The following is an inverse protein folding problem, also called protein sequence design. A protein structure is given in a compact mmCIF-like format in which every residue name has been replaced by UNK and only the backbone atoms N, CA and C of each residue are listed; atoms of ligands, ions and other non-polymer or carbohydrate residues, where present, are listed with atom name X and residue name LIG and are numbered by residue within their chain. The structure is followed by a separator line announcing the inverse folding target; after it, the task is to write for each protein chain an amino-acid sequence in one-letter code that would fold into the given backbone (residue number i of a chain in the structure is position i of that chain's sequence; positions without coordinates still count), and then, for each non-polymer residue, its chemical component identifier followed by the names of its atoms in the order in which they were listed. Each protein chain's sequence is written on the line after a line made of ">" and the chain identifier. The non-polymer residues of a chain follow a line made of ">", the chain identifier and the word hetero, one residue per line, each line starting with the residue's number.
data_IF_878719657647
#
_entry.id   IF_878719657647
#
_cell.length_a   1.000
_cell.length_b   1.000
_cell.length_c   1.000
_cell.angle_alpha   90.00
_cell.angle_beta   90.00
_cell.angle_gamma   90.00
#
_symmetry.space_group_name_H-M   'P 1'
#
loop_
_entity.id
_entity.type
_entity.pdbx_description
1 polymer ?
#
# COMPACT_ATOMS: atom_id res chain seq x y z
N UNK A 1 -60.86 55.08 4.36
CA UNK A 1 -59.77 55.04 5.16
C UNK A 1 -59.20 52.93 5.07
N UNK A 2 -58.80 52.97 4.43
CA UNK A 2 -57.74 52.32 3.82
C UNK A 2 -56.71 51.63 4.68
N UNK A 3 -57.04 50.32 4.81
CA UNK A 3 -56.38 49.44 5.67
C UNK A 3 -54.54 48.75 4.68
N UNK A 4 -53.83 49.00 4.75
CA UNK A 4 -52.36 48.40 4.04
C UNK A 4 -52.36 47.21 4.49
N UNK A 5 -52.40 45.76 4.13
CA UNK A 5 -51.75 44.40 4.72
C UNK A 5 -50.33 44.58 4.09
N UNK A 6 -49.75 44.47 5.46
CA UNK A 6 -47.94 44.00 4.86
C UNK A 6 -47.70 42.29 4.84
N UNK A 7 -47.52 42.10 3.51
CA UNK A 7 -47.63 40.92 3.57
C UNK A 7 -45.83 40.61 3.94
N UNK A 8 -45.51 39.67 5.11
CA UNK A 8 -44.42 39.05 5.01
C UNK A 8 -43.93 37.63 4.86
N UNK A 9 -42.90 38.06 3.76
CA UNK A 9 -42.27 36.45 2.51
C UNK A 9 -41.27 36.03 3.40
N UNK A 10 -41.27 35.07 4.29
CA UNK A 10 -40.46 33.96 5.13
C UNK A 10 -39.43 33.77 3.40
N UNK A 11 -38.58 33.27 3.58
CA UNK A 11 -37.15 33.30 2.39
C UNK A 11 -37.21 32.07 3.39
N UNK A 12 -37.20 30.76 3.17
CA UNK A 12 -36.78 29.07 3.17
C UNK A 12 -35.42 29.04 2.94
N UNK A 13 -34.43 29.22 3.39
CA UNK A 13 -32.83 28.68 2.92
C UNK A 13 -33.10 27.08 3.22
N UNK A 14 -33.14 26.51 2.36
CA UNK A 14 -32.62 25.11 2.35
C UNK A 14 -30.98 25.22 2.19
N UNK A 15 -30.73 24.92 2.71
CA UNK A 15 -29.26 24.28 3.08
C UNK A 15 -29.34 22.55 2.17
N UNK A 16 -28.44 22.72 0.90
CA UNK A 16 -28.01 21.71 0.47
C UNK A 16 -26.64 20.94 0.73
N UNK A 17 -27.24 19.95 1.99
CA UNK A 17 -25.88 19.44 2.36
C UNK A 17 -25.66 18.55 0.83
N UNK A 18 -24.27 18.87 0.32
CA UNK A 18 -23.52 17.77 -0.67
C UNK A 18 -22.85 17.18 0.34
N UNK A 19 -23.63 16.00 0.48
CA UNK A 19 -22.48 14.33 0.49
C UNK A 19 -21.47 14.57 -0.89
N UNK A 20 -20.50 14.82 -0.69
CA UNK A 20 -18.92 14.23 -1.41
C UNK A 20 -18.66 13.50 -1.08
N UNK A 21 -19.34 12.19 -2.16
CA UNK A 21 -18.76 10.99 -2.21
C UNK A 21 -17.67 11.30 -3.26
N UNK A 22 -15.96 11.03 -2.93
CA UNK A 22 -15.51 10.56 -3.79
C UNK A 22 -15.40 9.62 -4.47
N UNK A 23 -16.40 9.77 -5.37
CA UNK A 23 -16.28 8.48 -6.28
C UNK A 23 -14.65 8.80 -7.38
N UNK A 24 -13.66 8.08 -6.79
CA UNK A 24 -12.55 8.08 -7.47
C UNK A 24 -12.72 7.26 -8.77
N UNK A 25 -12.65 8.50 -9.84
CA UNK A 25 -13.28 8.31 -11.03
C UNK A 25 -12.55 6.91 -11.59
N UNK A 26 -13.41 4.91 -11.74
CA UNK A 26 -13.04 5.14 -12.21
C UNK A 26 -12.56 5.01 -14.02
N UNK A 27 -11.83 5.26 -14.83
CA UNK A 27 -11.81 4.89 -16.25
C UNK A 27 -12.24 3.86 -16.68
N UNK A 28 -13.13 3.95 -17.66
CA UNK A 28 -14.00 2.95 -18.15
C UNK A 28 -12.62 2.04 -19.00
N UNK A 29 -12.97 0.94 -18.57
CA UNK A 29 -11.91 -0.36 -19.46
C UNK A 29 -11.99 -0.54 -20.85
N UNK A 30 -11.80 0.52 -21.77
CA UNK A 30 -12.00 0.63 -23.17
C UNK A 30 -10.41 0.17 -23.82
N UNK A 31 -9.71 -0.04 -23.27
CA UNK A 31 -8.66 0.17 -23.77
C UNK A 31 -7.21 -1.21 -23.33
N UNK A 32 -8.40 -1.66 -22.94
CA UNK A 32 -6.99 -3.14 -22.62
C UNK A 32 -6.55 -3.88 -23.80
N UNK A 33 -6.37 -3.72 -24.44
CA UNK A 33 -6.40 -4.39 -26.28
C UNK A 33 -4.55 -3.70 -26.95
N UNK A 34 -3.56 -3.64 -26.12
CA UNK A 34 -1.94 -3.60 -26.34
C UNK A 34 -1.28 -3.72 -25.26
N UNK A 35 -0.22 -4.38 -24.90
CA UNK A 35 0.42 -4.54 -23.54
C UNK A 35 1.06 -3.34 -23.38
N UNK A 36 0.90 -3.09 -21.94
CA UNK A 36 0.65 -1.89 -21.13
C UNK A 36 1.61 -1.82 -20.01
N UNK A 37 2.47 -0.82 -19.70
CA UNK A 37 3.42 -0.95 -19.14
C UNK A 37 2.65 0.10 -17.94
N UNK A 38 1.92 -0.59 -16.59
CA UNK A 38 1.32 0.26 -15.48
C UNK A 38 2.15 0.57 -14.58
N UNK A 39 2.02 1.72 -14.14
CA UNK A 39 3.54 2.76 -13.14
C UNK A 39 4.28 3.41 -13.43
N UNK A 40 5.62 3.29 -13.28
CA UNK A 40 6.74 3.93 -13.48
C UNK A 40 8.04 3.61 -12.51
N UNK A 41 8.14 2.16 -13.08
CA UNK A 41 9.69 1.60 -12.57
C UNK A 41 10.79 2.04 -12.27
N UNK A 42 11.36 2.40 -13.38
CA UNK A 42 12.30 3.18 -13.71
C UNK A 42 12.51 4.40 -12.49
N UNK A 43 11.05 5.00 -12.25
CA UNK A 43 11.44 6.67 -11.69
C UNK A 43 11.22 6.00 -10.36
N UNK A 44 10.69 4.64 -9.91
CA UNK A 44 10.31 4.63 -8.95
C UNK A 44 11.69 4.10 -7.72
N UNK A 45 12.10 3.24 -8.70
CA UNK A 45 13.48 2.24 -8.36
C UNK A 45 14.66 3.53 -7.64
N UNK A 46 14.67 4.43 -7.62
CA UNK A 46 15.88 5.53 -6.90
C UNK A 46 15.56 5.70 -5.49
N UNK A 47 13.95 5.20 -5.13
CA UNK A 47 13.69 5.11 -3.71
C UNK A 47 13.63 4.01 -2.93
N UNK A 48 14.21 2.57 -3.75
CA UNK A 48 15.02 1.53 -3.30
C UNK A 48 15.59 1.46 -2.42
N UNK A 49 15.79 1.20 -1.31
CA UNK A 49 17.17 0.87 -0.30
C UNK A 49 16.62 -0.92 0.42
N UNK A 50 17.73 -1.20 0.47
CA UNK A 50 17.76 -2.55 1.36
C UNK A 50 17.94 -2.32 2.63
N UNK A 51 17.00 -3.32 3.04
CA UNK A 51 16.89 -3.06 4.80
C UNK A 51 18.04 -3.89 5.71
N UNK A 52 18.22 -3.29 7.14
CA UNK A 52 19.28 -3.83 7.58
C UNK A 52 18.79 -4.67 8.51
N UNK A 53 16.91 -4.60 9.06
CA UNK A 53 16.39 -5.16 9.94
C UNK A 53 15.33 -5.88 9.45
N UNK A 54 14.67 -6.62 10.51
CA UNK A 54 13.42 -7.08 10.72
C UNK A 54 12.20 -5.91 10.16
N UNK A 55 12.33 -5.23 8.91
CA UNK A 55 11.27 -3.94 8.95
C UNK A 55 10.97 -3.71 7.78
N UNK A 56 11.10 -4.69 6.60
CA UNK A 56 10.54 -4.50 5.04
C UNK A 56 9.04 -3.68 5.19
N UNK A 57 8.05 -3.89 5.74
CA UNK A 57 6.98 -2.47 5.87
C UNK A 57 7.31 -1.39 6.34
N UNK A 58 8.55 -0.90 7.11
CA UNK A 58 8.90 0.31 7.31
C UNK A 58 9.49 0.72 5.99
N UNK A 59 10.45 0.10 5.39
CA UNK A 59 11.10 0.33 4.17
C UNK A 59 10.34 0.82 2.99
N UNK A 60 9.22 -0.21 3.08
CA UNK A 60 8.32 0.22 1.85
C UNK A 60 7.51 1.31 1.98
N UNK A 61 6.75 1.95 3.44
CA UNK A 61 7.03 2.69 3.41
C UNK A 61 7.80 3.78 2.93
N UNK A 62 8.85 3.95 4.09
CA UNK A 62 9.80 4.88 3.39
C UNK A 62 10.23 5.38 1.45
N UNK A 63 9.82 4.17 0.78
CA UNK A 63 10.06 3.90 -0.52
C UNK A 63 8.73 5.01 -0.96
N UNK A 64 7.75 4.66 -0.58
CA UNK A 64 6.32 5.19 -1.14
C UNK A 64 6.25 6.57 -0.42
N UNK A 65 6.63 7.21 0.78
CA UNK A 65 7.01 8.14 1.30
C UNK A 65 7.84 9.00 0.03
N UNK A 66 8.85 8.30 -0.43
CA UNK A 66 9.97 8.89 -1.38
C UNK A 66 9.27 9.25 -2.72
N UNK A 67 8.72 8.23 -3.37
CA UNK A 67 7.55 8.41 -4.51
C UNK A 67 6.64 9.66 -4.55
N UNK A 68 5.51 9.69 -3.46
CA UNK A 68 4.71 10.54 -3.55
C UNK A 68 5.48 12.02 -3.10
N UNK A 69 6.43 12.12 -2.14
CA UNK A 69 6.92 13.51 -1.89
C UNK A 69 8.10 13.82 -2.69
N UNK A 70 8.76 12.95 -3.01
CA UNK A 70 10.10 13.30 -3.56
C UNK A 70 11.63 13.49 -2.44
N UNK A 71 11.14 12.96 -0.92
CA UNK A 71 11.83 12.84 0.47
C UNK A 71 11.66 12.05 0.80
N UNK A 72 12.60 11.03 -0.21
CA UNK A 72 12.56 9.05 1.21
C UNK A 72 12.99 9.33 2.80
N UNK A 73 12.48 8.90 3.91
CA UNK A 73 13.29 8.91 4.95
C UNK A 73 14.34 7.98 5.15
N UNK A 74 15.50 8.19 5.92
CA UNK A 74 16.37 7.27 5.83
C UNK A 74 15.80 5.79 6.67
N UNK A 75 16.10 4.52 7.01
CA UNK A 75 15.88 3.05 7.29
C UNK A 75 15.64 4.04 8.92
N UNK A 76 16.97 4.65 9.69
CA UNK A 76 16.46 5.21 11.02
C UNK A 76 15.66 6.30 11.67
N UNK A 77 15.57 7.29 10.40
CA UNK A 77 14.13 8.08 10.39
C UNK A 77 13.11 7.70 10.59
N UNK A 78 13.04 6.64 9.92
CA UNK A 78 11.52 5.73 9.89
C UNK A 78 11.14 4.87 11.22
N UNK A 79 12.52 3.96 11.58
CA UNK A 79 12.36 3.08 12.51
C UNK A 79 12.00 4.39 13.97
N UNK A 80 12.82 5.41 13.85
CA UNK A 80 12.62 6.26 15.08
C UNK A 80 11.14 6.50 15.27
N UNK A 81 10.74 6.97 14.05
CA UNK A 81 8.77 7.37 13.67
C UNK A 81 8.10 6.06 14.17
N UNK A 82 8.22 4.84 14.00
CA UNK A 82 7.30 3.86 14.12
C UNK A 82 7.65 3.38 15.51
N UNK A 83 8.88 3.62 16.39
CA UNK A 83 9.12 3.00 18.10
C UNK A 83 7.97 3.98 18.62
N UNK A 84 7.97 5.17 18.58
CA UNK A 84 7.47 6.10 18.84
C UNK A 84 5.75 6.37 18.64
N UNK A 85 5.56 5.79 17.92
CA UNK A 85 3.47 5.70 17.45
C UNK A 85 3.13 4.68 17.71
N UNK A 86 2.40 4.79 18.42
CA UNK A 86 1.58 3.80 18.78
C UNK A 86 0.87 2.83 17.75
N UNK A 87 0.86 1.57 18.04
CA UNK A 87 0.10 0.63 16.45
C UNK A 87 -1.28 0.99 17.13
N UNK A 88 -2.06 0.62 15.39
CA UNK A 88 -3.33 0.19 15.63
C UNK A 88 -3.74 -1.20 16.44
N UNK A 89 -3.23 -2.25 16.25
CA UNK A 89 -3.47 -3.38 15.93
C UNK A 89 -3.40 -4.13 17.86
N UNK A 90 -2.18 -3.31 17.99
CA UNK A 90 -1.71 -4.25 19.51
C UNK A 90 -1.48 -3.27 20.62
N UNK A 91 -1.34 -3.53 21.72
CA UNK A 91 -0.63 -2.83 22.42
C UNK A 91 0.98 -2.35 22.20
N UNK A 92 1.51 -1.21 22.45
CA UNK A 92 2.81 -0.81 22.53
C UNK A 92 3.06 -0.20 21.03
N UNK A 93 4.42 -0.02 19.89
CA UNK A 93 4.95 1.03 19.11
C UNK A 93 4.42 0.43 18.08
N UNK A 94 4.13 0.76 16.64
CA UNK A 94 3.68 0.11 15.32
C UNK A 94 5.10 -1.02 15.25
N UNK A 95 6.33 -0.57 16.01
CA UNK A 95 7.91 -1.41 15.60
C UNK A 95 8.56 -1.25 16.48
N UNK A 96 9.06 -2.54 16.90
CA UNK A 96 10.44 -2.67 18.16
C UNK A 96 11.73 -3.11 17.65
N UNK A 97 12.63 -2.20 17.05
CA UNK A 97 13.46 -2.62 16.69
C UNK A 97 14.17 -3.70 17.28
N UNK A 98 14.96 -4.89 16.72
CA UNK A 98 15.51 -5.96 17.17
C UNK A 98 16.93 -5.04 17.93
N UNK A 99 17.51 -6.35 18.88
CA UNK A 99 18.93 -5.62 19.46
C UNK A 99 19.83 -5.55 18.52
N UNK A 100 20.09 -6.37 17.33
CA UNK A 100 20.92 -6.67 16.63
C UNK A 100 20.34 -7.29 14.92
N UNK A 101 21.18 -7.36 14.28
CA UNK A 101 21.37 -7.69 13.12
C UNK A 101 21.51 -9.45 13.43
N UNK A 102 21.65 -9.96 14.15
CA UNK A 102 21.90 -10.83 14.82
C UNK A 102 20.91 -12.37 15.59
N UNK A 103 20.12 -11.20 16.19
CA UNK A 103 18.89 -11.44 17.11
C UNK A 103 17.38 -10.74 16.86
N UNK A 104 17.49 -11.03 15.43
CA UNK A 104 15.75 -10.28 14.57
C UNK A 104 14.47 -10.77 15.48
N UNK A 105 15.06 -11.84 15.76
CA UNK A 105 13.05 -12.30 16.43
C UNK A 105 13.48 -11.78 18.33
N UNK A 106 14.02 -10.92 18.66
CA UNK A 106 14.34 -9.87 19.56
C UNK A 106 13.49 -8.65 19.93
N UNK A 107 13.01 -8.09 18.37
CA UNK A 107 12.14 -7.46 18.19
C UNK A 107 10.92 -8.04 17.96
N UNK A 108 9.86 -6.56 17.35
CA UNK A 108 8.50 -6.98 17.02
C UNK A 108 8.33 -6.54 15.56
N UNK A 109 8.22 -6.87 14.25
CA UNK A 109 8.17 -6.49 13.33
C UNK A 109 6.64 -5.82 13.04
N UNK A 110 6.53 -5.00 12.32
CA UNK A 110 5.21 -3.97 11.98
C UNK A 110 3.82 -4.84 11.32
N UNK A 111 2.85 -4.68 11.88
CA UNK A 111 2.05 -5.32 10.93
C UNK A 111 1.43 -4.01 9.76
N UNK A 112 1.24 -4.91 8.74
CA UNK A 112 0.55 -4.05 7.45
C UNK A 112 -0.97 -3.09 7.62
N UNK A 113 -1.35 -3.25 9.01
CA UNK A 113 -2.68 -2.69 9.20
C UNK A 113 -1.92 -1.16 9.56
N UNK A 114 -1.15 -1.25 10.30
CA UNK A 114 -0.30 0.06 10.73
C UNK A 114 0.32 1.07 9.49
N UNK A 115 0.36 0.44 8.49
CA UNK A 115 0.69 1.02 6.74
C UNK A 115 0.34 2.45 6.91
N UNK A 116 -1.07 2.73 6.84
CA UNK A 116 -1.74 4.47 7.03
C UNK A 116 -1.13 4.69 7.93
N UNK A 117 -0.97 4.49 9.20
CA UNK A 117 -0.96 5.83 10.37
C UNK A 117 0.75 6.05 10.17
N UNK A 118 1.12 5.17 9.78
CA UNK A 118 3.19 5.23 9.59
C UNK A 118 3.17 6.25 8.24
N UNK A 119 2.48 6.23 7.25
CA UNK A 119 2.56 7.11 6.03
C UNK A 119 1.66 8.18 6.31
N UNK A 120 1.04 8.55 7.15
CA UNK A 120 0.41 9.75 7.91
C UNK A 120 0.98 10.54 8.32
N UNK A 121 2.26 9.82 9.11
CA UNK A 121 3.10 11.08 9.70
C UNK A 121 4.05 11.95 8.67
N UNK A 122 4.05 11.61 7.76
CA UNK A 122 5.08 12.08 6.39
C UNK A 122 3.87 13.09 5.57
N UNK A 123 2.48 13.05 5.99
CA UNK A 123 1.55 13.53 4.71
C UNK A 123 1.35 12.78 4.01
N UNK A 124 0.88 11.49 4.05
CA UNK A 124 0.83 10.66 2.65
C UNK A 124 -0.38 9.66 3.21
N UNK A 125 -1.37 10.20 2.52
CA UNK A 125 -2.79 9.10 2.66
C UNK A 125 -2.80 8.00 2.28
N UNK A 126 -3.06 6.80 2.96
CA UNK A 126 -3.38 5.61 1.93
C UNK A 126 -5.02 4.85 2.69
N UNK A 127 -5.22 4.22 2.11
CA UNK A 127 -6.00 2.85 2.34
C UNK A 127 -5.51 1.79 2.43
N UNK A 128 -5.80 0.60 3.29
CA UNK A 128 -5.62 -0.68 3.53
C UNK A 128 -6.68 -1.18 2.52
N UNK A 129 -6.69 -2.07 1.65
CA UNK A 129 -7.43 -3.33 1.35
C UNK A 129 -7.61 -4.88 1.13
N UNK A 130 -8.50 -5.67 1.01
CA UNK A 130 -7.62 -6.88 0.60
C UNK A 130 -9.17 -7.53 0.31
N UNK A 131 -9.53 -9.01 -0.40
CA UNK A 131 -10.25 -9.88 -0.92
C UNK A 131 -11.41 -9.51 0.20
N UNK A 132 -11.31 -9.91 1.08
CA UNK A 132 -12.45 -9.90 2.84
C UNK A 132 -12.96 -8.58 2.58
N UNK A 133 -12.17 -7.49 2.76
CA UNK A 133 -12.91 -5.93 2.83
C UNK A 133 -12.48 -5.24 2.00
N UNK A 134 -12.61 -5.68 0.66
CA UNK A 134 -13.13 -4.63 -0.65
C UNK A 134 -14.10 -3.92 -0.65
N UNK A 135 -15.57 -4.46 -0.25
CA UNK A 135 -16.75 -4.11 -0.37
C UNK A 135 -16.61 -2.87 1.15
N UNK A 136 -16.18 -3.77 1.88
CA UNK A 136 -16.23 -3.00 2.93
C UNK A 136 -15.78 -1.22 3.08
N UNK A 137 -14.78 -1.62 2.68
CA UNK A 137 -13.44 0.08 2.06
C UNK A 137 -13.89 0.55 0.95
N UNK A 138 -14.60 0.23 -0.14
CA UNK A 138 -14.54 0.80 -1.65
C UNK A 138 -13.63 0.79 -2.02
N UNK A 139 -12.51 0.27 -1.64
CA UNK A 139 -11.12 0.05 -2.63
C UNK A 139 -10.99 -1.38 -3.01
N UNK A 140 -11.21 -1.76 -4.16
CA UNK A 140 -11.11 -3.06 -4.80
C UNK A 140 -9.54 -3.34 -4.86
N UNK A 141 -9.31 -4.76 -4.70
CA UNK A 141 -7.86 -5.49 -4.89
C UNK A 141 -7.85 -6.39 -5.99
N UNK A 142 -6.93 -6.78 -6.05
CA UNK A 142 -6.64 -7.86 -7.33
C UNK A 142 -5.64 -7.36 -8.25
N UNK A 143 -5.10 -7.80 -9.73
CA UNK A 143 -4.46 -7.17 -10.76
C UNK A 143 -4.95 -6.44 -11.55
N UNK A 144 -6.19 -6.41 -11.62
CA UNK A 144 -6.69 -5.27 -12.53
C UNK A 144 -6.78 -3.86 -11.48
N UNK A 145 -7.18 -3.88 -10.35
CA UNK A 145 -7.66 -2.47 -9.86
C UNK A 145 -5.62 -2.15 -9.09
N UNK A 146 -5.01 -3.42 -9.13
CA UNK A 146 -3.44 -2.76 -8.90
C UNK A 146 -2.61 -2.04 -10.44
N UNK A 147 -3.33 -2.65 -11.62
CA UNK A 147 -2.98 -1.73 -12.80
C UNK A 147 -3.67 -0.46 -12.66
N UNK A 148 -4.47 -0.44 -12.13
CA UNK A 148 -5.71 1.03 -12.29
C UNK A 148 -4.60 2.21 -11.53
N UNK A 149 -4.81 1.64 -10.38
CA UNK A 149 -3.99 2.62 -9.27
C UNK A 149 -2.32 2.71 -9.79
N UNK A 150 -1.91 1.90 -10.10
CA UNK A 150 -0.13 2.36 -10.94
C UNK A 150 -0.55 3.33 -11.98
N UNK A 151 -1.52 2.79 -12.74
CA UNK A 151 -2.07 3.56 -13.63
C UNK A 151 -2.09 5.19 -13.58
N UNK A 152 -2.70 5.34 -12.95
CA UNK A 152 -3.53 6.24 -12.06
C UNK A 152 -2.42 7.28 -11.21
N UNK A 153 -1.42 6.63 -10.82
CA UNK A 153 -0.08 7.35 -10.46
C UNK A 153 -0.18 7.23 -9.16
N UNK A 154 -0.54 6.09 -8.46
CA UNK A 154 -0.72 6.19 -7.09
C UNK A 154 0.36 4.87 -6.48
N UNK A 155 0.85 5.05 -5.41
CA UNK A 155 1.30 3.94 -5.20
C UNK A 155 1.00 2.97 -4.07
N UNK A 156 1.72 1.98 -4.44
CA UNK A 156 0.83 0.62 -4.02
C UNK A 156 2.01 -0.21 -2.98
N UNK A 157 2.15 -0.64 -1.46
CA UNK A 157 2.23 -1.79 -0.82
C UNK A 157 1.71 -2.90 -1.20
N UNK A 158 2.26 -3.97 -1.36
CA UNK A 158 1.34 -5.00 -0.88
C UNK A 158 2.24 -6.46 0.12
N UNK A 159 1.45 -6.83 0.77
CA UNK A 159 1.78 -8.50 1.31
C UNK A 159 2.00 -9.39 0.46
N UNK A 160 3.32 -10.48 0.82
CA UNK A 160 3.56 -11.40 -0.27
C UNK A 160 3.88 -12.62 0.45
N UNK A 161 4.37 -13.63 0.66
CA UNK A 161 5.30 -14.60 1.13
C UNK A 161 6.69 -14.53 0.29
N UNK A 162 7.44 -14.26 1.06
CA UNK A 162 8.68 -13.83 0.43
C UNK A 162 9.60 -15.03 0.06
N UNK A 163 9.01 -16.11 -0.03
CA UNK A 163 9.82 -17.53 -0.24
C UNK A 163 9.65 -17.29 -1.68
N UNK A 164 8.37 -17.47 -1.84
CA UNK A 164 7.87 -17.68 -3.12
C UNK A 164 8.64 -16.87 -4.14
N UNK A 165 8.43 -15.61 -3.81
CA UNK A 165 8.72 -14.85 -4.84
C UNK A 165 10.71 -14.74 -5.04
N UNK A 166 11.23 -15.53 -4.11
CA UNK A 166 12.64 -15.65 -3.80
C UNK A 166 13.10 -16.92 -4.50
N UNK A 167 11.68 -18.17 -5.03
CA UNK A 167 12.51 -19.49 -5.64
C UNK A 167 12.81 -20.13 -4.36
N UNK A 168 12.08 -19.96 -2.80
CA UNK A 168 13.12 -20.41 -2.18
C UNK A 168 11.93 -21.37 -1.46
N UNK A 169 12.23 -22.38 -0.67
CA UNK A 169 11.26 -23.01 -0.08
C UNK A 169 10.39 -22.91 1.29
N UNK A 170 9.12 -22.72 0.60
CA UNK A 170 7.96 -21.70 1.69
C UNK A 170 8.66 -22.61 3.27
N UNK A 171 8.78 -21.42 4.08
CA UNK A 171 8.71 -21.80 5.37
C UNK A 171 7.83 -21.33 6.41
N UNK A 172 7.00 -20.08 5.98
CA UNK A 172 5.97 -19.53 6.73
C UNK A 172 4.79 -19.65 5.74
N UNK A 173 4.18 -20.48 7.30
CA UNK A 173 2.71 -21.58 6.78
C UNK A 173 2.04 -21.37 7.69
N UNK A 174 0.70 -21.43 7.58
CA UNK A 174 -0.49 -21.88 8.68
C UNK A 174 -0.50 -22.96 9.37
N UNK A 175 -1.72 -22.97 10.24
CA UNK A 175 -1.67 -24.36 11.09
C UNK A 175 -1.91 -25.47 10.08
N UNK A 176 -2.51 -25.21 8.47
CA UNK A 176 -2.96 -26.34 7.71
C UNK A 176 -1.93 -26.70 7.06
N UNK A 177 -0.90 -26.06 7.03
CA UNK A 177 0.15 -25.63 5.79
C UNK A 177 0.40 -24.90 4.94
N UNK A 178 -0.60 -24.27 4.51
CA UNK A 178 -0.84 -23.75 3.24
C UNK A 178 0.39 -22.11 3.49
N UNK A 179 0.78 -21.69 2.78
CA UNK A 179 2.16 -20.65 2.53
C UNK A 179 0.81 -19.43 2.77
N UNK A 180 2.03 -18.32 3.62
CA UNK A 180 1.35 -17.51 4.33
C UNK A 180 2.08 -16.28 4.14
N UNK A 181 1.59 -15.00 3.92
CA UNK A 181 2.48 -13.88 3.53
C UNK A 181 3.65 -13.10 5.02
N UNK A 182 4.57 -12.93 4.63
CA UNK A 182 5.47 -12.44 5.19
C UNK A 182 6.08 -11.20 5.19
N UNK A 183 6.14 -10.63 4.20
CA UNK A 183 7.12 -9.84 3.68
C UNK A 183 5.94 -8.39 2.94
N UNK A 184 6.56 -7.61 2.60
CA UNK A 184 6.16 -6.17 2.05
C UNK A 184 6.79 -5.74 1.08
N UNK A 185 6.66 -5.53 0.13
CA UNK A 185 7.07 -4.86 -0.95
C UNK A 185 6.19 -3.55 -1.49
N UNK A 186 7.06 -2.95 -2.70
CA UNK A 186 6.41 -1.78 -3.21
C UNK A 186 6.26 -2.53 -4.57
N UNK A 187 5.32 -2.11 -5.26
CA UNK A 187 4.53 -2.52 -6.48
C UNK A 187 5.33 -1.10 -7.40
N UNK A 188 6.10 -1.25 -8.00
CA UNK A 188 6.20 -0.18 -8.81
C UNK A 188 5.91 -0.29 -10.49
N UNK A 189 5.27 -1.50 -11.27
CA UNK A 189 4.93 -1.47 -12.62
C UNK A 189 4.27 -2.88 -12.87
N UNK A 190 3.47 -2.54 -13.54
CA UNK A 190 2.75 -4.03 -14.34
C UNK A 190 3.14 -3.83 -15.52
N UNK A 191 4.03 -4.54 -16.20
CA UNK A 191 4.15 -4.74 -17.98
C UNK A 191 3.10 -6.01 -18.17
N UNK A 192 2.30 -5.90 -18.83
CA UNK A 192 1.22 -7.04 -19.13
C UNK A 192 1.62 -7.44 -20.42
N UNK A 193 2.66 -6.95 -21.47
CA UNK A 193 3.07 -6.94 -22.97
C UNK A 193 3.80 -8.66 -21.89
N UNK A 194 4.59 -8.24 -21.80
CA UNK A 194 6.04 -9.64 -21.43
C UNK A 194 5.57 -10.16 -20.01
N UNK A 195 4.00 -10.11 -19.32
CA UNK A 195 3.83 -10.71 -18.12
C UNK A 195 4.57 -10.27 -17.21
N UNK A 196 5.01 -9.47 -16.73
CA UNK A 196 6.14 -9.03 -15.53
C UNK A 196 5.31 -7.91 -14.44
N UNK A 197 6.08 -8.37 -13.18
CA UNK A 197 5.64 -7.34 -12.34
C UNK A 197 7.26 -7.04 -11.81
N UNK A 198 6.67 -5.81 -11.67
CA UNK A 198 8.18 -4.48 -11.22
C UNK A 198 7.96 -4.62 -9.72
N UNK A 199 9.09 -4.76 -8.88
CA UNK A 199 8.63 -4.31 -7.31
C UNK A 199 10.34 -3.63 -6.88
N UNK A 200 9.88 -3.05 -5.91
CA UNK A 200 10.98 -2.08 -5.21
C UNK A 200 11.13 -3.26 -3.86
N UNK A 201 11.95 -3.97 -3.65
CA UNK A 201 11.69 -5.37 -2.33
C UNK A 201 13.07 -4.98 -1.49
N UNK A 202 12.93 -4.66 -0.60
CA UNK A 202 14.08 -4.30 0.72
C UNK A 202 14.92 -5.34 1.13
N UNK A 203 14.45 -6.96 1.12
CA UNK A 203 14.74 -8.05 1.33
C UNK A 203 16.11 -8.20 0.89
N UNK A 204 16.16 -8.73 -0.56
CA UNK A 204 17.69 -8.66 -0.94
C UNK A 204 18.21 -7.75 -1.84
N UNK A 205 19.60 -7.90 -1.88
CA UNK A 205 20.54 -6.98 -2.45
C UNK A 205 19.98 -6.82 -4.01
N UNK A 206 19.15 -7.57 -4.51
CA UNK A 206 18.99 -7.37 -5.98
C UNK A 206 17.51 -6.67 -6.13
N UNK A 207 16.73 -6.80 -5.06
CA UNK A 207 15.63 -5.94 -5.00
C UNK A 207 15.08 -4.62 -4.92
N UNK A 208 15.89 -4.33 -6.23
CA UNK A 208 15.76 -3.16 -6.92
C UNK A 208 15.09 -2.76 -8.31
N UNK A 209 14.15 -2.87 -8.20
CA UNK A 209 13.15 -3.01 -10.12
C UNK A 209 13.42 -4.70 -10.19
N UNK A 210 13.13 -5.35 -9.37
CA UNK A 210 12.83 -7.09 -9.14
C UNK A 210 12.39 -7.45 -10.41
N UNK A 211 12.34 -8.01 -11.34
CA UNK A 211 11.26 -8.25 -12.25
C UNK A 211 11.14 -10.11 -11.70
N UNK A 212 9.57 -9.56 -11.46
CA UNK A 212 8.64 -11.07 -10.67
C UNK A 212 8.11 -11.47 -12.44
N UNK A 213 8.25 -12.77 -12.63
CA UNK A 213 6.79 -13.54 -13.40
C UNK A 213 5.53 -13.18 -12.96
N UNK A 214 4.52 -12.48 -13.19
CA UNK A 214 3.09 -12.09 -12.83
C UNK A 214 2.72 -13.25 -12.37
N UNK A 215 2.94 -14.42 -12.89
CA UNK A 215 1.84 -15.48 -12.38
C UNK A 215 2.44 -15.75 -10.68
N UNK A 216 4.01 -15.62 -10.55
CA UNK A 216 4.84 -15.93 -9.51
C UNK A 216 4.39 -14.98 -8.07
N UNK A 217 4.08 -13.73 -8.75
CA UNK A 217 3.66 -12.62 -7.83
C UNK A 217 2.37 -13.15 -7.31
N UNK A 218 1.21 -13.53 -8.57
CA UNK A 218 -0.38 -13.53 -8.08
C UNK A 218 -0.48 -14.32 -6.98
N UNK A 219 0.26 -15.88 -6.94
CA UNK A 219 0.15 -16.62 -6.52
C UNK A 219 1.00 -16.41 -4.75
N UNK A 220 2.14 -15.89 -5.02
CA UNK A 220 2.98 -14.94 -3.59
C UNK A 220 1.76 -14.02 -2.53
N UNK A 221 1.09 -12.84 -3.81
CA UNK A 221 0.04 -11.69 -3.17
C UNK A 221 -0.91 -12.59 -2.40
N UNK A 222 -1.62 -13.64 -3.67
CA UNK A 222 -2.47 -15.10 -2.51
C UNK A 222 -3.09 -14.92 -1.09
N UNK A 223 -1.25 -14.87 -1.16
CA UNK A 223 -1.64 -15.46 0.85
C UNK A 223 -1.67 -14.63 1.00
N UNK A 224 -2.00 -12.83 1.16
CA UNK A 224 -2.46 -12.69 1.82
C UNK A 224 -4.01 -11.74 1.49
N UNK A 225 -4.33 -12.53 0.85
CA UNK A 225 -5.96 -12.57 0.29
C UNK A 225 -5.79 -11.23 -0.69
N UNK A 226 -4.85 -11.06 -1.73
CA UNK A 226 -4.22 -9.89 -2.49
C UNK A 226 -4.55 -8.70 -1.65
N UNK A 227 -3.70 -8.67 -0.27
CA UNK A 227 -3.67 -7.34 0.75
C UNK A 227 -2.91 -5.87 0.01
N UNK A 228 -3.11 -4.82 -0.14
CA UNK A 228 -2.74 -3.42 -0.35
C UNK A 228 -2.65 -2.50 0.40
N UNK A 229 -2.19 -1.15 0.63
CA UNK A 229 -2.14 -0.04 1.15
C UNK A 229 -1.77 0.71 0.10
N UNK A 230 -2.82 0.99 -0.95
CA UNK A 230 -2.75 2.43 -1.96
C UNK A 230 -2.97 3.78 -1.86
N UNK A 231 -1.92 4.63 -1.81
CA UNK A 231 -2.30 6.05 -1.22
C UNK A 231 -3.28 6.41 -2.03
N UNK A 232 -4.02 7.57 -1.67
CA UNK A 232 -4.79 8.64 -1.83
C UNK A 232 -4.51 9.70 -1.89
#
# INVERSE_FOLDING_TARGET
>A
MTTSKIATAFKTATFALAAGAVALGLASPADAAAGTMYGAPAAAAKYWRQQTYDDCVLMSAADVIGQVTGREPSERAIIKVAQSTPSVVHPGSIYTKPADAEHPNSGMGTSVADIPTLLAHYGVDAVITDEDHATATGVATGMAALEQYLGSGHAVIVSINAEMIWGQPVEETDSAGNPRSDHAVVVTGVDTENGIVHLNDSGPPTGRDEQIPMETFVEAWATSHDFMAVTT
#
